data_IF_150748290342
#
_entry.id   IF_150748290342
#
_cell.length_a   1.000
_cell.length_b   1.000
_cell.length_c   1.000
_cell.angle_alpha   90.00
_cell.angle_beta   90.00
_cell.angle_gamma   90.00
#
_symmetry.space_group_name_H-M   'P 1'
#
loop_
_entity.id
_entity.type
_entity.pdbx_description
1 polymer ?
#
# COMPACT_ATOMS: atom_id res chain seq x y z
N UNK A 1 -38.04 45.61 1.40
CA UNK A 1 -36.77 44.41 1.83
C UNK A 1 -36.61 43.60 0.87
N UNK A 2 -35.12 43.68 0.84
CA UNK A 2 -34.59 42.57 -0.25
C UNK A 2 -34.55 41.03 0.44
N UNK A 3 -35.79 39.77 0.16
CA UNK A 3 -35.23 38.72 1.15
C UNK A 3 -34.20 37.98 -0.02
N UNK A 4 -33.32 37.47 0.96
CA UNK A 4 -32.37 36.92 0.85
C UNK A 4 -32.47 35.94 0.26
N UNK A 5 -32.14 34.78 -0.36
CA UNK A 5 -32.07 33.53 -1.01
C UNK A 5 -31.69 32.74 -0.05
N UNK A 6 -32.00 32.16 0.85
CA UNK A 6 -31.41 31.08 1.70
C UNK A 6 -31.37 29.78 0.95
N UNK A 7 -30.32 29.38 -0.23
CA UNK A 7 -30.24 28.14 -0.71
C UNK A 7 -30.70 26.93 -0.10
N UNK A 8 -31.20 26.29 -0.49
CA UNK A 8 -32.06 24.93 0.20
C UNK A 8 -30.73 23.68 0.48
N UNK A 9 -30.78 23.61 1.59
CA UNK A 9 -30.15 22.42 2.49
C UNK A 9 -29.74 21.19 1.16
N UNK A 10 -30.36 20.90 0.69
CA UNK A 10 -31.05 19.56 -0.48
C UNK A 10 -30.54 20.29 -1.38
N UNK A 11 -30.53 21.17 -2.18
CA UNK A 11 -29.55 21.71 -3.28
C UNK A 11 -28.09 21.58 -3.04
N UNK A 12 -27.79 21.95 -1.60
CA UNK A 12 -26.20 22.10 -1.36
C UNK A 12 -25.55 20.61 -1.45
N UNK A 13 -26.65 20.17 -0.51
CA UNK A 13 -26.29 18.32 -0.47
C UNK A 13 -25.80 17.97 -1.44
N UNK A 14 -26.64 17.90 -2.76
CA UNK A 14 -26.50 17.36 -4.26
C UNK A 14 -25.21 18.09 -4.73
N UNK A 15 -25.11 19.25 -4.50
CA UNK A 15 -23.44 19.76 -5.30
C UNK A 15 -22.53 19.36 -4.38
N UNK A 16 -22.75 19.08 -3.08
CA UNK A 16 -21.33 18.73 -2.96
C UNK A 16 -21.04 17.04 -2.81
N UNK A 17 -22.04 15.78 -2.95
CA UNK A 17 -22.06 15.04 -3.78
C UNK A 17 -21.55 15.15 -4.73
N UNK A 18 -22.03 15.73 -6.07
CA UNK A 18 -21.31 15.91 -7.27
C UNK A 18 -19.55 16.54 -7.20
N UNK A 19 -19.26 17.00 -6.37
CA UNK A 19 -17.99 17.68 -6.38
C UNK A 19 -16.99 16.27 -5.79
N UNK A 20 -17.83 15.60 -4.51
CA UNK A 20 -16.86 14.83 -4.25
C UNK A 20 -16.84 13.54 -5.93
N UNK A 21 -18.26 12.95 -6.34
CA UNK A 21 -18.14 11.62 -6.99
C UNK A 21 -16.32 12.79 -8.55
N UNK A 22 -16.35 13.68 -8.62
CA UNK A 22 -15.43 14.23 -9.55
C UNK A 22 -14.46 13.81 -9.36
N UNK A 23 -13.77 14.08 -7.93
CA UNK A 23 -12.77 13.59 -7.44
C UNK A 23 -12.35 11.86 -7.01
N UNK A 24 -12.95 11.03 -7.46
CA UNK A 24 -13.22 9.81 -6.98
C UNK A 24 -12.53 9.13 -8.02
N UNK A 25 -11.29 9.30 -8.69
CA UNK A 25 -10.08 8.87 -9.71
C UNK A 25 -8.88 9.30 -8.86
N UNK A 26 -9.15 10.12 -7.84
CA UNK A 26 -7.55 10.48 -6.95
C UNK A 26 -7.69 8.93 -5.74
N UNK A 27 -9.01 8.82 -5.74
CA UNK A 27 -9.02 7.28 -4.93
C UNK A 27 -8.24 5.77 -4.85
N UNK A 28 -8.07 6.17 -6.07
CA UNK A 28 -6.91 5.20 -6.96
C UNK A 28 -5.28 5.84 -7.11
N UNK A 29 -5.67 6.72 -6.93
CA UNK A 29 -4.34 7.83 -7.48
C UNK A 29 -3.14 7.53 -6.20
N UNK A 30 -3.14 6.83 -5.25
CA UNK A 30 -2.31 5.82 -4.55
C UNK A 30 -2.01 4.59 -5.20
N UNK A 31 -0.79 5.15 -6.49
CA UNK A 31 -0.34 3.81 -7.01
C UNK A 31 0.31 3.07 -6.61
N UNK A 32 0.42 1.55 -7.87
CA UNK A 32 0.96 0.39 -6.95
C UNK A 32 2.24 0.69 -6.82
N UNK A 33 2.77 1.84 -7.49
CA UNK A 33 4.50 2.41 -7.21
C UNK A 33 4.87 3.09 -6.27
N UNK A 34 4.09 3.02 -5.26
CA UNK A 34 4.05 3.57 -3.80
C UNK A 34 5.40 2.70 -3.22
N UNK A 35 6.20 3.40 -3.54
CA UNK A 35 7.65 2.94 -3.00
C UNK A 35 7.54 3.62 -1.09
N UNK A 36 6.64 3.41 -0.47
CA UNK A 36 6.45 3.48 0.82
C UNK A 36 7.55 3.06 1.86
N UNK A 37 8.25 1.99 1.66
CA UNK A 37 9.73 1.57 2.35
C UNK A 37 9.06 0.45 2.64
N UNK A 38 7.81 -0.22 2.73
CA UNK A 38 7.73 -1.25 3.53
C UNK A 38 8.34 -2.60 3.27
N UNK A 39 9.13 -2.54 3.69
CA UNK A 39 10.25 -4.21 3.90
C UNK A 39 9.26 -4.98 3.50
N UNK A 40 9.72 -6.07 2.40
CA UNK A 40 9.03 -6.84 1.77
C UNK A 40 8.64 -7.60 2.82
N UNK A 41 7.11 -8.68 2.98
CA UNK A 41 7.13 -9.65 3.76
C UNK A 41 8.35 -10.54 3.39
N UNK A 42 8.71 -11.17 4.67
CA UNK A 42 9.53 -11.97 4.97
C UNK A 42 8.98 -13.52 4.39
N UNK A 43 9.81 -14.18 3.30
CA UNK A 43 9.77 -15.66 3.03
C UNK A 43 8.15 -16.30 4.03
N UNK A 44 7.13 -16.57 3.22
CA UNK A 44 6.17 -17.00 3.46
C UNK A 44 5.92 -18.77 4.00
N UNK A 45 7.19 -19.38 3.50
CA UNK A 45 7.24 -20.55 3.53
C UNK A 45 9.14 -21.24 3.40
N UNK A 46 9.22 -22.52 4.18
CA UNK A 46 10.29 -22.89 3.70
C UNK A 46 11.31 -22.84 2.26
N UNK A 47 10.05 -23.63 1.30
CA UNK A 47 10.71 -23.80 0.17
C UNK A 47 11.61 -22.14 -0.77
N UNK A 48 10.31 -21.68 -0.22
CA UNK A 48 10.27 -19.89 -1.16
C UNK A 48 11.87 -19.45 -0.91
N UNK A 49 12.35 -20.19 0.92
CA UNK A 49 13.87 -19.37 1.56
C UNK A 49 14.53 -20.57 0.61
N UNK A 50 14.79 -21.62 0.66
CA UNK A 50 15.79 -22.79 -0.34
C UNK A 50 16.09 -22.20 -1.40
N UNK A 51 14.79 -21.65 -2.75
CA UNK A 51 15.11 -21.20 -3.12
C UNK A 51 15.51 -19.81 -3.74
N UNK A 52 15.47 -18.78 -2.89
CA UNK A 52 16.22 -17.73 -2.77
C UNK A 52 17.71 -18.23 -2.36
N UNK A 53 18.28 -19.12 -1.58
CA UNK A 53 19.42 -19.29 -0.92
C UNK A 53 20.40 -20.32 -2.29
N UNK A 54 19.41 -20.79 -2.89
CA UNK A 54 20.11 -21.29 -4.26
C UNK A 54 20.48 -20.17 -5.68
N UNK A 55 19.64 -19.22 -5.49
CA UNK A 55 19.83 -18.49 -6.22
C UNK A 55 21.19 -17.35 -5.78
N UNK A 56 21.18 -17.45 -4.64
CA UNK A 56 22.57 -16.19 -3.85
C UNK A 56 22.65 -16.63 -2.65
N UNK A 57 24.12 -17.22 -1.57
CA UNK A 57 23.72 -17.67 -0.56
C UNK A 57 23.73 -15.99 0.40
N UNK A 58 23.03 -16.19 0.86
CA UNK A 58 22.98 -14.71 2.07
C UNK A 58 23.21 -14.92 3.21
N UNK A 59 23.15 -16.72 3.46
CA UNK A 59 23.18 -17.20 4.96
C UNK A 59 24.57 -16.82 5.43
N UNK A 60 25.14 -16.65 6.74
CA UNK A 60 25.96 -16.94 7.31
C UNK A 60 26.35 -18.48 6.55
N UNK A 61 27.84 -18.88 6.49
CA UNK A 61 28.09 -20.40 6.45
C UNK A 61 27.88 -21.28 7.24
N UNK A 62 27.30 -22.47 7.45
CA UNK A 62 26.34 -23.17 8.54
C UNK A 62 28.20 -23.85 8.53
N UNK A 63 27.98 -23.35 10.27
CA UNK A 63 29.70 -23.92 10.59
C UNK A 63 29.33 -25.08 11.42
N UNK A 64 29.90 -26.53 10.89
CA UNK A 64 29.85 -27.61 11.53
C UNK A 64 30.86 -27.55 12.70
N UNK A 65 30.02 -27.90 14.01
CA UNK A 65 30.98 -27.81 14.78
C UNK A 65 31.94 -29.04 14.82
N UNK A 66 31.77 -29.88 14.52
CA UNK A 66 32.38 -30.80 14.34
C UNK A 66 33.82 -31.39 13.43
N UNK A 67 33.87 -30.09 12.01
CA UNK A 67 34.89 -29.86 11.27
C UNK A 67 35.90 -28.83 11.61
N UNK A 68 35.75 -27.97 12.96
CA UNK A 68 36.50 -27.33 13.21
C UNK A 68 37.45 -27.52 14.85
N UNK A 69 37.57 -29.19 14.36
CA UNK A 69 39.12 -29.28 15.22
C UNK A 69 40.02 -29.79 14.07
#
# INVERSE_FOLDING_TARGET
>A
MKKGKHSDISSRKKSNQKIIDSYDYLSNAASAQDCTGLIPVGPTNRAELESYEEVYHYRPPKIDPEKCE
#
